data_IF_350395083777
#
_entry.id   IF_350395083777
#
_cell.length_a   1.000
_cell.length_b   1.000
_cell.length_c   1.000
_cell.angle_alpha   90.00
_cell.angle_beta   90.00
_cell.angle_gamma   90.00
#
_symmetry.space_group_name_H-M   'P 1'
#
loop_
_entity.id
_entity.type
_entity.pdbx_description
1 polymer ?
#
# COMPACT_ATOMS: atom_id res chain seq x y z
N UNK A 1 8.43 -7.04 -10.12
CA UNK A 1 7.48 -8.36 -10.90
C UNK A 1 8.05 -9.89 -9.92
N UNK A 2 7.42 -10.58 -9.69
CA UNK A 2 7.65 -11.74 -9.14
C UNK A 2 7.15 -12.72 -9.57
N UNK A 3 5.99 -13.67 -8.72
CA UNK A 3 4.76 -14.29 -9.48
C UNK A 3 4.11 -14.02 -10.39
N UNK A 4 4.03 -14.79 -11.58
CA UNK A 4 3.06 -14.76 -12.39
C UNK A 4 2.84 -13.34 -13.09
N UNK A 5 4.82 -12.36 -13.07
CA UNK A 5 5.27 -11.68 -13.98
C UNK A 5 4.77 -11.44 -15.26
N UNK A 6 4.28 -12.39 -16.13
CA UNK A 6 4.19 -12.55 -17.36
C UNK A 6 2.79 -11.77 -17.55
N UNK A 7 1.93 -11.85 -16.67
CA UNK A 7 0.40 -10.78 -16.60
C UNK A 7 0.67 -9.96 -16.60
N UNK A 8 1.67 -9.07 -15.80
CA UNK A 8 2.25 -7.91 -16.24
C UNK A 8 2.89 -7.32 -17.41
N UNK A 9 3.53 -7.99 -17.45
CA UNK A 9 4.48 -7.59 -19.25
C UNK A 9 3.52 -7.70 -19.94
N UNK A 10 2.29 -8.70 -20.20
CA UNK A 10 1.61 -8.78 -21.53
C UNK A 10 0.39 -7.42 -21.23
N UNK A 11 0.32 -7.11 -19.96
CA UNK A 11 -0.97 -5.89 -19.74
C UNK A 11 0.24 -4.42 -20.68
N UNK A 12 1.07 -4.26 -20.36
CA UNK A 12 1.98 -3.26 -20.99
C UNK A 12 2.54 -3.95 -22.26
N UNK A 13 2.00 -3.41 -23.19
CA UNK A 13 2.08 -4.14 -24.82
C UNK A 13 3.26 -3.21 -25.24
N UNK A 14 3.71 -1.80 -24.38
CA UNK A 14 4.79 -1.38 -24.72
C UNK A 14 6.49 -1.66 -23.97
N UNK A 15 6.13 -2.65 -23.70
CA UNK A 15 7.50 -3.68 -22.61
C UNK A 15 8.57 -3.95 -23.70
N UNK A 16 9.55 -3.48 -23.18
CA UNK A 16 10.39 -4.32 -24.28
C UNK A 16 11.75 -4.88 -23.47
N UNK A 17 12.15 -4.07 -22.29
CA UNK A 17 13.12 -4.94 -21.75
C UNK A 17 12.97 -4.70 -20.29
N UNK A 18 13.44 -5.44 -19.31
CA UNK A 18 13.30 -5.53 -17.92
C UNK A 18 14.28 -4.27 -17.61
N UNK A 19 14.39 -3.25 -16.65
CA UNK A 19 14.98 -2.21 -15.96
C UNK A 19 15.28 -0.95 -16.61
N UNK A 20 14.43 -1.01 -18.17
CA UNK A 20 14.26 -0.08 -18.55
C UNK A 20 12.79 1.03 -18.70
N UNK A 21 13.13 1.95 -18.51
CA UNK A 21 11.76 3.02 -18.20
C UNK A 21 11.33 2.97 -19.72
N UNK A 22 9.47 3.11 -20.23
CA UNK A 22 9.02 3.33 -21.19
C UNK A 22 7.87 4.47 -20.66
N UNK A 23 7.37 4.78 -21.50
CA UNK A 23 6.29 5.63 -21.38
C UNK A 23 4.76 5.35 -21.74
N UNK A 24 4.03 5.23 -20.86
CA UNK A 24 2.49 4.55 -20.70
C UNK A 24 1.31 5.74 -20.92
N UNK A 25 0.37 5.98 -21.51
CA UNK A 25 -0.78 7.24 -20.97
C UNK A 25 -1.52 6.36 -20.49
N UNK A 26 -2.04 6.62 -19.38
CA UNK A 26 -2.65 7.00 -18.47
C UNK A 26 -4.10 7.67 -18.89
N UNK A 27 -5.31 7.54 -19.55
CA UNK A 27 -6.25 8.11 -19.58
C UNK A 27 -5.47 9.83 -19.87
N UNK A 28 -5.67 10.77 -19.15
CA UNK A 28 -5.34 11.97 -19.07
C UNK A 28 -3.68 12.45 -19.06
N UNK A 29 -2.57 11.41 -18.45
CA UNK A 29 -1.41 11.95 -18.51
C UNK A 29 -0.56 10.96 -18.84
N UNK A 30 1.02 11.17 -18.90
CA UNK A 30 1.78 10.38 -19.30
C UNK A 30 2.63 9.97 -17.70
N UNK A 31 3.34 8.56 -17.93
CA UNK A 31 4.24 8.32 -16.73
C UNK A 31 5.11 7.61 -17.76
N UNK A 32 6.04 7.38 -16.31
CA UNK A 32 6.92 6.69 -16.86
C UNK A 32 7.39 5.56 -16.12
N UNK A 33 6.95 4.08 -16.85
CA UNK A 33 7.30 2.90 -16.13
C UNK A 33 8.49 2.01 -15.84
N UNK A 34 8.97 1.68 -14.86
CA UNK A 34 10.05 0.55 -15.02
C UNK A 34 9.40 -0.85 -14.72
N UNK A 35 9.61 -1.98 -15.56
CA UNK A 35 9.47 -3.37 -14.73
C UNK A 35 10.28 -4.27 -14.71
N UNK A 36 10.45 -4.23 -13.43
CA UNK A 36 11.93 -4.52 -12.21
C UNK A 36 11.77 -6.37 -12.24
N UNK A 37 12.59 -7.56 -12.53
CA UNK A 37 11.97 -8.82 -12.33
C UNK A 37 12.72 -8.51 -10.48
N UNK A 38 12.10 -8.99 -9.39
CA UNK A 38 12.26 -8.89 -8.06
C UNK A 38 13.06 -10.21 -7.56
N UNK A 39 12.23 -11.23 -8.65
CA UNK A 39 12.20 -12.48 -7.87
C UNK A 39 11.34 -13.59 -7.79
N UNK A 40 11.29 -14.55 -7.62
CA UNK A 40 9.41 -15.08 -7.41
C UNK A 40 9.72 -15.15 -5.73
N UNK A 41 10.80 -15.58 -5.17
CA UNK A 41 10.64 -15.98 -4.05
C UNK A 41 10.93 -15.01 -2.87
N UNK A 42 10.95 -13.86 -3.26
CA UNK A 42 11.71 -12.49 -2.58
C UNK A 42 10.38 -11.72 -1.92
N UNK A 43 10.69 -11.51 -0.21
CA UNK A 43 9.91 -10.84 0.25
C UNK A 43 9.83 -9.14 0.39
N UNK A 44 8.41 -9.59 0.97
CA UNK A 44 7.91 -7.73 0.61
C UNK A 44 8.97 -6.31 1.12
N UNK A 45 9.79 -6.60 2.19
CA UNK A 45 11.12 -5.76 1.97
C UNK A 45 12.02 -6.03 1.16
N UNK A 46 12.41 -7.26 0.91
CA UNK A 46 13.33 -7.33 -0.48
C UNK A 46 13.05 -6.49 -1.81
N UNK A 47 12.03 -6.94 -2.08
CA UNK A 47 11.28 -6.37 -3.16
C UNK A 47 11.64 -4.99 -3.00
N UNK A 48 11.18 -3.88 -2.47
CA UNK A 48 11.02 -2.61 -1.93
C UNK A 48 12.87 -2.75 -2.07
N UNK A 49 13.70 -3.36 -1.15
CA UNK A 49 15.24 -3.15 -1.35
C UNK A 49 15.82 -2.96 -2.61
N UNK A 50 15.05 -4.10 -3.84
CA UNK A 50 16.04 -3.98 -4.38
C UNK A 50 15.63 -3.09 -5.92
N UNK A 51 14.39 -2.12 -5.46
CA UNK A 51 14.32 -0.79 -6.22
C UNK A 51 15.07 0.22 -5.62
N UNK A 52 16.05 -0.13 -4.95
CA UNK A 52 16.90 0.98 -4.42
C UNK A 52 17.88 1.70 -5.38
N UNK A 53 18.18 0.91 -6.43
CA UNK A 53 19.05 1.65 -7.57
C UNK A 53 18.28 2.44 -8.60
N UNK A 54 16.53 2.68 -8.35
CA UNK A 54 16.00 3.63 -8.71
C UNK A 54 15.23 5.20 -8.03
N UNK A 55 15.62 4.59 -6.81
CA UNK A 55 15.47 6.13 -6.43
C UNK A 55 16.68 6.95 -5.71
N UNK A 56 16.72 8.00 -6.17
CA UNK A 56 17.81 8.72 -5.81
C UNK A 56 17.59 9.00 -4.33
N UNK A 57 19.06 8.97 -3.89
CA UNK A 57 19.64 9.28 -2.14
C UNK A 57 18.82 9.99 -1.77
N UNK A 58 18.66 11.33 -1.82
CA UNK A 58 18.35 12.57 -1.78
C UNK A 58 16.82 13.13 -1.29
N UNK A 59 15.75 11.91 -2.09
CA UNK A 59 14.97 11.74 -2.71
C UNK A 59 13.65 11.12 -1.59
N UNK A 60 12.58 11.54 -0.98
CA UNK A 60 11.13 10.76 -0.94
C UNK A 60 10.64 9.60 -1.85
N UNK A 61 10.69 8.75 -1.41
CA UNK A 61 10.00 8.13 -2.64
C UNK A 61 8.35 7.47 -1.63
N UNK A 62 7.79 6.95 -2.56
CA UNK A 62 6.38 6.16 -2.40
C UNK A 62 6.41 4.40 -3.13
N UNK A 63 5.80 3.50 -2.24
CA UNK A 63 5.55 2.34 -2.31
C UNK A 63 4.04 2.26 -1.66
N UNK A 64 3.30 0.89 -2.55
CA UNK A 64 2.04 0.69 -2.15
C UNK A 64 1.65 -0.92 -2.33
N UNK A 65 0.82 -1.55 -1.74
CA UNK A 65 0.64 -2.99 -1.97
C UNK A 65 -0.07 -3.00 -3.66
N UNK A 66 0.08 -3.90 -4.50
CA UNK A 66 -0.53 -4.33 -5.14
C UNK A 66 -2.11 -4.18 -5.43
N UNK A 67 -2.49 -4.67 -4.25
CA UNK A 67 -4.09 -5.25 -4.24
C UNK A 67 -5.06 -3.90 -3.34
N UNK A 68 -4.30 -2.83 -2.54
CA UNK A 68 -5.22 -1.78 -2.14
C UNK A 68 -5.42 -0.68 -3.25
N UNK A 69 -6.75 -0.81 -3.31
CA UNK A 69 -7.14 0.78 -3.15
C UNK A 69 -8.31 1.51 -2.43
N UNK A 70 -8.09 2.94 -3.08
CA UNK A 70 -8.35 3.72 -1.96
C UNK A 70 -8.66 5.37 -2.87
N UNK A 71 -9.27 6.09 -2.06
CA UNK A 71 -9.35 7.64 -2.16
C UNK A 71 -8.88 8.77 -1.56
N UNK A 72 -6.91 8.21 -0.93
CA UNK A 72 -6.23 8.55 -0.21
C UNK A 72 -5.45 9.75 -0.90
N UNK A 73 -5.37 11.22 -0.55
CA UNK A 73 -5.16 11.76 -0.89
C UNK A 73 -3.46 11.90 -0.69
N UNK A 74 -3.08 11.91 -2.06
CA UNK A 74 -1.11 11.58 -2.03
C UNK A 74 -0.34 12.61 -1.80
N UNK A 75 -1.16 13.94 -2.16
CA UNK A 75 -0.22 14.99 -1.93
C UNK A 75 -0.23 15.55 -0.72
N UNK A 76 -1.69 15.20 0.59
CA UNK A 76 -1.25 15.63 1.77
C UNK A 76 -0.73 14.54 2.33
N UNK A 77 -0.36 13.36 2.31
CA UNK A 77 0.29 12.19 2.78
C UNK A 77 2.06 12.30 2.29
N UNK A 78 2.32 13.05 1.77
CA UNK A 78 3.60 13.75 0.95
C UNK A 78 3.67 14.68 1.86
N UNK A 79 2.84 15.60 1.97
CA UNK A 79 2.75 16.59 2.75
C UNK A 79 3.07 16.40 4.59
N UNK A 80 2.14 15.84 5.07
CA UNK A 80 2.30 15.02 6.50
C UNK A 80 3.60 14.20 6.22
N UNK A 81 4.51 14.07 5.70
CA UNK A 81 5.40 13.10 5.34
C UNK A 81 6.59 13.84 5.87
N UNK A 82 6.36 14.78 4.88
CA UNK A 82 7.51 16.06 5.04
C UNK A 82 7.65 16.90 6.17
N UNK A 83 6.48 17.19 6.41
CA UNK A 83 6.39 18.48 7.67
C UNK A 83 6.71 17.57 8.93
N UNK A 84 6.57 16.07 8.78
CA UNK A 84 6.95 15.08 10.43
C UNK A 84 8.74 15.01 9.93
N UNK A 85 9.66 14.86 8.81
CA UNK A 85 10.56 14.94 8.86
C UNK A 85 11.13 13.27 9.58
N UNK A 86 9.95 11.94 9.24
CA UNK A 86 10.88 10.79 9.59
C UNK A 86 10.85 9.85 8.72
N UNK A 87 11.34 8.82 9.13
CA UNK A 87 12.08 8.17 8.09
C UNK A 87 11.24 7.42 6.93
N UNK A 88 9.53 7.17 7.71
CA UNK A 88 8.51 6.40 7.12
C UNK A 88 7.12 6.74 7.68
N UNK A 89 6.47 7.24 6.86
CA UNK A 89 4.62 7.09 6.71
C UNK A 89 4.14 6.53 6.05
N UNK A 90 3.26 5.84 7.14
CA UNK A 90 1.99 4.56 6.28
C UNK A 90 0.78 5.31 6.67
N UNK A 91 -0.27 4.68 5.48
CA UNK A 91 -1.73 5.59 5.35
C UNK A 91 -2.35 4.77 6.65
N UNK A 92 -2.97 4.65 7.32
CA UNK A 92 -3.35 4.43 8.55
C UNK A 92 -4.95 4.49 8.23
N UNK A 93 -6.05 3.26 8.06
CA UNK A 93 -7.16 2.76 7.72
C UNK A 93 -8.14 2.18 8.87
N UNK A 94 -9.54 2.43 8.56
CA UNK A 94 -10.29 1.57 9.89
C UNK A 94 -11.12 0.80 8.31
N UNK A 95 -11.09 -0.30 8.15
CA UNK A 95 -11.70 -0.91 6.99
C UNK A 95 -12.87 -1.24 7.66
N UNK A 96 -14.21 -1.65 7.18
CA UNK A 96 -15.12 -1.87 7.44
C UNK A 96 -15.24 -3.36 7.64
N UNK A 97 -16.05 -3.68 9.09
CA UNK A 97 -16.02 -4.97 9.76
C UNK A 97 -16.56 -6.21 8.31
N UNK A 98 -15.57 -7.20 9.00
CA UNK A 98 -16.05 -8.30 7.67
C UNK A 98 -17.16 -8.90 8.23
N UNK A 99 -17.46 -8.62 9.85
CA UNK A 99 -19.00 -9.68 10.32
C UNK A 99 -19.48 -8.31 11.47
N UNK A 100 -20.57 -8.72 11.73
CA UNK A 100 -21.73 -8.01 12.76
C UNK A 100 -20.74 -7.75 13.91
N UNK A 101 -20.52 -6.27 14.58
CA UNK A 101 -20.28 -6.81 15.47
C UNK A 101 -21.50 -6.40 17.19
N UNK A 102 -20.71 -7.06 17.95
CA UNK A 102 -21.59 -7.29 19.16
C UNK A 102 -20.98 -6.54 20.59
N UNK A 103 -22.08 -5.90 21.45
CA UNK A 103 -21.90 -5.77 22.51
C UNK A 103 -22.19 -6.65 23.78
N UNK A 104 -21.53 -7.49 24.70
CA UNK A 104 -22.12 -7.93 25.39
C UNK A 104 -21.91 -7.75 26.72
N UNK A 105 -23.56 -7.81 27.72
CA UNK A 105 -23.08 -7.57 29.00
C UNK A 105 -23.93 -8.67 30.03
N UNK A 106 -23.36 -9.21 30.78
CA UNK A 106 -24.07 -10.38 31.14
C UNK A 106 -24.69 -11.43 30.61
N UNK A 107 -23.98 -11.70 29.65
CA UNK A 107 -24.74 -13.04 28.74
C UNK A 107 -25.86 -12.26 27.46
N UNK A 108 -25.93 -11.32 28.30
CA UNK A 108 -27.22 -10.24 27.05
C UNK A 108 -26.43 -9.68 25.77
N UNK A 109 -26.99 -9.73 24.25
CA UNK A 109 -26.36 -8.55 23.73
C UNK A 109 -27.00 -7.35 23.58
N UNK A 110 -26.04 -6.19 23.90
CA UNK A 110 -26.67 -4.88 24.56
C UNK A 110 -26.56 -4.09 22.72
N UNK A 111 -25.87 -4.32 21.89
CA UNK A 111 -25.79 -3.93 20.39
C UNK A 111 -25.49 -4.75 19.26
N UNK A 112 -26.25 -4.78 18.41
CA UNK A 112 -25.87 -5.85 17.64
C UNK A 112 -25.20 -4.64 16.38
N UNK A 113 -24.73 -4.33 15.35
CA UNK A 113 -24.34 -3.38 14.02
C UNK A 113 -23.90 -4.33 12.96
N UNK A 114 -24.24 -4.60 12.13
CA UNK A 114 -24.22 -5.20 10.72
C UNK A 114 -23.07 -4.67 9.78
N UNK A 115 -21.60 -5.27 10.05
CA UNK A 115 -20.58 -4.62 8.88
C UNK A 115 -20.36 -2.96 9.70
N UNK A 116 -20.25 -2.66 10.89
CA UNK A 116 -19.84 -0.88 11.47
C UNK A 116 -18.54 -0.82 10.70
N UNK A 117 -18.13 0.30 10.43
CA UNK A 117 -16.91 0.65 10.36
C UNK A 117 -16.19 0.37 11.52
N UNK A 118 -15.47 -0.08 11.64
CA UNK A 118 -14.43 -0.69 12.78
C UNK A 118 -14.12 -0.10 13.71
N UNK A 119 -14.83 0.51 15.02
CA UNK A 119 -14.41 1.57 15.57
C UNK A 119 -13.77 1.70 16.43
N UNK A 120 -12.67 0.22 16.77
CA UNK A 120 -11.14 0.19 17.70
C UNK A 120 -10.14 -0.20 16.56
N UNK A 121 -9.24 0.67 16.41
CA UNK A 121 -8.11 -0.28 15.76
C UNK A 121 -8.16 0.68 14.48
N UNK A 122 -6.29 0.85 14.25
CA UNK A 122 -6.24 1.26 12.88
C UNK A 122 -5.44 0.16 12.08
N UNK A 123 -5.66 -0.13 10.81
CA UNK A 123 -4.40 -1.27 10.05
C UNK A 123 -3.74 -0.12 9.32
N UNK A 124 -2.97 -0.93 8.72
CA UNK A 124 -1.67 -0.82 7.54
C UNK A 124 -2.77 -1.05 6.60
N UNK A 125 -3.04 0.47 5.74
CA UNK A 125 -3.88 0.91 4.78
C UNK A 125 -2.75 0.39 3.43
N UNK A 126 -1.25 0.53 3.50
CA UNK A 126 -0.61 0.65 2.23
C UNK A 126 0.16 2.09 2.14
N UNK A 127 -0.06 2.55 0.66
CA UNK A 127 0.14 3.82 0.72
C UNK A 127 1.52 4.44 1.69
N UNK A 128 2.52 3.83 1.06
CA UNK A 128 3.56 4.74 2.19
C UNK A 128 4.17 6.04 1.88
N UNK A 129 5.24 6.66 2.21
CA UNK A 129 6.28 7.95 2.25
C UNK A 129 7.51 7.38 2.87
N UNK A 130 8.69 7.16 2.30
CA UNK A 130 9.66 7.10 2.74
C UNK A 130 11.02 7.96 2.39
N UNK A 131 12.25 7.96 3.31
CA UNK A 131 13.32 8.71 2.75
C UNK A 131 13.78 7.36 2.44
N UNK A 132 15.59 7.70 1.68
CA UNK A 132 15.96 6.59 1.59
C UNK A 132 16.66 6.13 2.44
N UNK A 133 17.18 6.52 4.00
CA UNK A 133 17.50 5.88 4.65
C UNK A 133 16.62 4.64 5.36
N UNK A 134 15.63 4.63 4.62
CA UNK A 134 14.90 3.23 5.16
C UNK A 134 14.96 2.20 4.35
N UNK A 135 15.85 2.05 3.68
CA UNK A 135 16.70 0.63 2.73
C UNK A 135 17.72 0.15 4.04
N UNK A 136 18.08 0.90 5.08
CA UNK A 136 19.00 0.84 5.61
C UNK A 136 18.10 -0.70 6.58
N UNK A 137 17.20 -0.51 7.09
CA UNK A 137 16.36 -1.22 7.92
C UNK A 137 16.20 -2.38 6.89
N UNK A 138 16.23 -2.76 5.76
CA UNK A 138 15.97 -3.94 5.34
C UNK A 138 17.18 -4.88 4.85
N UNK A 139 17.47 -5.87 5.50
CA UNK A 139 18.89 -6.53 5.31
C UNK A 139 19.12 -7.44 4.11
N UNK A 140 18.05 -8.28 3.25
CA UNK A 140 17.83 -9.06 2.28
C UNK A 140 17.27 -9.30 2.07
N UNK A 141 16.72 -10.25 0.62
CA UNK A 141 15.67 -10.98 0.39
C UNK A 141 14.50 -11.18 0.80
N UNK A 142 14.85 -12.24 2.12
CA UNK A 142 14.27 -13.00 2.86
C UNK A 142 13.31 -11.69 4.26
N UNK A 143 13.59 -10.56 3.65
CA UNK A 143 12.46 -9.69 4.63
C UNK A 143 11.34 -9.18 4.35
N UNK A 144 10.48 -9.53 5.37
CA UNK A 144 9.03 -9.12 5.51
C UNK A 144 8.91 -7.94 6.15
N UNK A 145 8.77 -6.63 5.16
CA UNK A 145 8.21 -5.47 5.09
C UNK A 145 7.39 -4.68 6.98
N UNK A 146 6.59 -5.84 6.99
CA UNK A 146 5.56 -5.36 8.00
C UNK A 146 6.07 -5.79 9.04
N UNK A 147 7.55 -6.81 9.41
CA UNK A 147 7.67 -7.24 10.62
C UNK A 147 9.06 -6.12 11.15
N UNK A 148 10.32 -7.05 10.90
CA UNK A 148 11.23 -6.08 11.04
C UNK A 148 11.98 -4.42 10.74
N UNK A 149 11.42 -3.90 9.30
CA UNK A 149 11.81 -3.31 9.35
C UNK A 149 10.69 -1.73 10.17
N UNK A 150 9.36 -2.33 9.49
CA UNK A 150 8.37 -1.60 10.20
C UNK A 150 8.35 -1.93 11.68
N UNK A 151 8.61 -2.40 12.35
CA UNK A 151 8.87 -2.14 13.98
C UNK A 151 10.66 -2.04 14.71
N UNK A 152 11.30 -2.01 13.75
CA UNK A 152 12.36 -1.03 13.88
C UNK A 152 12.18 0.54 13.93
N UNK A 153 11.40 0.68 12.55
CA UNK A 153 11.04 2.18 12.33
C UNK A 153 10.05 2.60 13.79
N UNK A 154 9.44 1.99 13.98
CA UNK A 154 8.33 2.09 15.46
C UNK A 154 9.12 2.17 16.76
N UNK A 155 9.72 1.61 16.87
CA UNK A 155 10.39 1.59 18.60
C UNK A 155 11.63 2.37 18.05
N UNK A 156 12.34 3.21 17.26
CA UNK A 156 13.09 4.33 17.52
C UNK A 156 12.35 5.11 16.82
N UNK A 157 10.79 5.77 17.05
CA UNK A 157 9.78 6.66 16.66
C UNK A 157 9.89 7.43 15.58
N UNK A 158 10.18 6.27 14.21
CA UNK A 158 10.37 6.72 13.04
C UNK A 158 9.27 6.61 12.04
N UNK A 159 8.33 5.56 12.68
CA UNK A 159 7.32 5.49 12.15
C UNK A 159 6.24 6.17 12.14
N UNK A 160 5.33 6.87 11.57
CA UNK A 160 4.13 7.93 11.48
C UNK A 160 3.22 7.54 11.16
N UNK A 161 2.08 7.69 11.51
CA UNK A 161 0.06 7.28 10.55
C UNK A 161 0.03 8.64 10.09
N UNK A 162 -0.34 8.50 8.89
CA UNK A 162 -1.36 9.24 8.26
C UNK A 162 -2.62 8.76 8.16
N UNK A 163 -3.87 9.53 8.96
CA UNK A 163 -4.95 8.89 9.21
C UNK A 163 -5.66 8.88 8.16
N UNK A 164 -6.48 8.42 7.37
CA UNK A 164 -7.59 8.37 6.16
C UNK A 164 -8.53 7.46 6.65
N UNK A 165 -9.79 8.78 6.30
CA UNK A 165 -11.04 8.08 6.88
C UNK A 165 -11.80 7.97 5.43
N UNK A 166 -11.16 8.18 4.41
CA UNK A 166 -12.54 7.85 3.06
C UNK A 166 -12.40 6.31 2.57
N UNK A 167 -12.21 6.14 1.65
CA UNK A 167 -12.39 5.00 0.92
C UNK A 167 -11.13 4.22 0.77
N UNK A 168 -11.14 2.94 1.52
CA UNK A 168 -9.82 2.48 1.32
C UNK A 168 -10.85 0.53 1.12
N UNK A 169 -10.12 -0.40 0.41
CA UNK A 169 -10.40 -1.58 0.10
C UNK A 169 -9.13 -2.82 -0.45
N UNK A 170 -8.85 -3.51 0.03
CA UNK A 170 -8.03 -4.81 -0.85
C UNK A 170 -9.06 -5.53 -1.33
N UNK A 171 -8.51 -5.81 -2.62
CA UNK A 171 -8.84 -6.74 -3.28
C UNK A 171 -8.61 -8.47 -3.68
N UNK A 172 -8.60 -9.07 -2.00
CA UNK A 172 -8.13 -10.53 -1.91
C UNK A 172 -8.85 -11.74 -2.48
N UNK A 173 -10.43 -11.32 -2.40
CA UNK A 173 -11.30 -12.47 -3.16
C UNK A 173 -11.69 -12.03 -4.39
N UNK A 174 -12.41 -13.07 -5.22
CA UNK A 174 -12.97 -12.73 -6.48
C UNK A 174 -14.31 -11.92 -6.11
N UNK A 175 -14.92 -11.86 -4.55
CA UNK A 175 -15.73 -11.45 -4.39
C UNK A 175 -15.46 -9.53 -4.01
N UNK A 176 -13.97 -9.32 -3.79
CA UNK A 176 -13.71 -8.15 -3.26
C UNK A 176 -13.44 -7.65 -4.73
N UNK A 177 -12.84 -7.92 -6.07
CA UNK A 177 -12.94 -7.79 -7.23
C UNK A 177 -14.13 -6.91 -7.59
N UNK A 178 -15.26 -8.07 -7.66
CA UNK A 178 -16.50 -7.72 -8.18
C UNK A 178 -16.91 -6.80 -7.64
N UNK A 179 -16.74 -6.27 -6.35
CA UNK A 179 -17.06 -5.61 -5.75
C UNK A 179 -16.39 -3.79 -6.10
N UNK A 180 -15.03 -3.92 -6.23
CA UNK A 180 -14.59 -3.13 -6.54
C UNK A 180 -15.10 -2.93 -8.06
N UNK A 181 -15.01 -3.13 -8.91
CA UNK A 181 -15.71 -2.90 -10.48
C UNK A 181 -16.96 -2.44 -10.54
N UNK A 182 -17.80 -3.00 -9.64
CA UNK A 182 -19.33 -2.26 -9.51
C UNK A 182 -19.01 -0.40 -8.86
N UNK A 183 -18.12 -0.42 -7.86
CA UNK A 183 -17.89 0.56 -7.88
C UNK A 183 -16.96 1.65 -8.88
N UNK A 184 -16.55 1.14 -9.50
CA UNK A 184 -15.83 1.69 -10.93
C UNK A 184 -16.64 2.17 -11.65
N UNK A 185 -17.56 1.10 -11.84
CA UNK A 185 -18.88 1.53 -13.04
C UNK A 185 -19.80 2.33 -12.84
N UNK A 186 -19.74 2.72 -11.17
CA UNK A 186 -20.21 3.71 -10.61
C UNK A 186 -20.10 4.83 -10.84
N UNK A 187 -18.72 5.40 -11.60
CA UNK A 187 -17.80 6.24 -11.13
C UNK A 187 -18.03 6.96 -9.84
N UNK A 188 -17.98 6.15 -8.39
CA UNK A 188 -17.88 6.45 -7.25
C UNK A 188 -16.45 7.29 -6.63
N UNK A 189 -15.44 7.14 -7.32
CA UNK A 189 -14.37 7.36 -7.63
C UNK A 189 -13.70 8.85 -8.41
N UNK A 190 -14.64 9.58 -7.67
CA UNK A 190 -14.08 10.94 -8.23
C UNK A 190 -13.36 11.96 -7.48
#
# INVERSE_FOLDING_TARGET
LGHKSQIVKNYFNKFKKLDEAFNYRLKNFNVSITLSYTGENTLTGGRIKRMAKFISKNENFMFTYGDGVSDVNIKKLVQFHKKNKKLITVTAVRPPARFGEITIKNNRVNTFKEKPQVTSGWINGGFFVSNYNFFKLIKNDSTILEREPLEQASKKNQLYAFKHKGFWKCMDTLRDKEVLEKIYKQNKFN
#
